data_IF_106324510798
#
_entry.id   IF_106324510798
#
_cell.length_a   1.000
_cell.length_b   1.000
_cell.length_c   1.000
_cell.angle_alpha   90.00
_cell.angle_beta   90.00
_cell.angle_gamma   90.00
#
_symmetry.space_group_name_H-M   'P 1'
#
loop_
_entity.id
_entity.type
_entity.pdbx_description
1 polymer ?
#
# COMPACT_ATOMS: atom_id res chain seq x y z
N UNK A 1 -21.28 1.31 -17.60
CA UNK A 1 -19.35 1.37 -16.71
C UNK A 1 -19.93 1.12 -15.31
N UNK A 2 -19.91 -0.56 -15.14
CA UNK A 2 -20.47 -0.61 -13.58
C UNK A 2 -19.06 -0.77 -12.76
N UNK A 3 -19.29 -0.19 -11.82
CA UNK A 3 -18.23 -0.28 -10.22
C UNK A 3 -18.68 -0.60 -9.12
N UNK A 4 -17.72 -1.91 -8.97
CA UNK A 4 -18.32 -2.09 -7.37
C UNK A 4 -17.69 -1.18 -6.33
N UNK A 5 -18.22 0.01 -6.16
CA UNK A 5 -17.71 0.83 -4.99
C UNK A 5 -17.04 -0.27 -3.74
N UNK A 6 -17.73 -1.42 -3.27
CA UNK A 6 -17.69 -1.97 -1.75
C UNK A 6 -16.25 -2.77 -2.34
N UNK A 7 -15.79 -3.44 -3.82
CA UNK A 7 -15.12 -3.80 -3.83
C UNK A 7 -14.15 -3.14 -3.65
N UNK A 8 -13.87 -1.65 -4.68
CA UNK A 8 -12.90 -1.46 -4.59
C UNK A 8 -12.27 -0.39 -3.25
N UNK A 9 -13.42 -0.47 -2.43
CA UNK A 9 -13.32 -0.14 -0.33
C UNK A 9 -12.15 -0.91 -0.24
N UNK A 10 -12.59 -2.28 -0.38
CA UNK A 10 -11.87 -3.22 0.23
C UNK A 10 -10.63 -3.47 -0.37
N UNK A 11 -10.75 -3.64 -1.66
CA UNK A 11 -9.27 -3.09 -2.16
C UNK A 11 -8.19 -2.53 -1.76
N UNK A 12 -8.76 -1.16 -1.67
CA UNK A 12 -8.09 -0.14 -1.12
C UNK A 12 -7.23 -0.31 0.12
N UNK A 13 -8.40 -1.00 1.27
CA UNK A 13 -8.10 -1.30 2.49
C UNK A 13 -7.03 -2.48 2.50
N UNK A 14 -6.82 -3.67 1.77
CA UNK A 14 -5.60 -4.42 1.31
C UNK A 14 -4.78 -3.61 1.01
N UNK A 15 -4.62 -3.20 -0.21
CA UNK A 15 -3.36 -2.16 -0.66
C UNK A 15 -2.91 -1.54 0.45
N UNK A 16 -3.73 -0.84 1.68
CA UNK A 16 -2.81 -0.05 2.63
C UNK A 16 -2.40 -1.53 3.84
N UNK A 17 -3.04 -2.25 3.80
CA UNK A 17 -2.25 -3.34 4.55
C UNK A 17 -0.89 -3.48 3.87
N UNK A 18 -0.69 -3.82 3.30
CA UNK A 18 0.01 -4.41 2.41
C UNK A 18 1.48 -3.15 2.98
N UNK A 19 0.87 -1.74 2.18
CA UNK A 19 1.71 -0.91 2.40
C UNK A 19 2.25 -0.82 4.28
N UNK A 20 1.76 -1.40 5.19
CA UNK A 20 2.03 -1.10 6.26
C UNK A 20 3.12 -2.65 6.84
N UNK A 21 2.24 -3.58 5.85
CA UNK A 21 3.19 -4.73 6.32
C UNK A 21 4.47 -4.32 5.30
N UNK A 22 4.73 -3.54 4.80
CA UNK A 22 6.64 -3.62 3.96
C UNK A 22 7.33 -2.55 4.78
N UNK A 23 6.29 -1.46 5.41
CA UNK A 23 7.01 -0.51 5.95
C UNK A 23 7.23 -1.82 7.75
N UNK A 24 6.41 -2.04 7.85
CA UNK A 24 7.16 -2.98 8.73
C UNK A 24 8.29 -4.14 8.44
N UNK A 25 8.31 -4.88 7.72
CA UNK A 25 9.62 -5.34 6.87
C UNK A 25 10.79 -4.42 6.79
N UNK A 26 10.43 -3.06 6.23
CA UNK A 26 11.38 -2.03 6.40
C UNK A 26 11.97 -1.81 7.92
N UNK A 27 11.11 -1.27 8.56
CA UNK A 27 11.96 -1.55 9.67
C UNK A 27 12.38 -2.58 10.65
N UNK A 28 12.17 -3.74 10.58
CA UNK A 28 12.56 -5.29 11.36
C UNK A 28 13.72 -5.03 10.36
N UNK A 29 14.06 -5.02 9.30
CA UNK A 29 15.15 -5.71 8.14
C UNK A 29 16.12 -4.40 8.64
N UNK A 30 16.07 -3.00 9.26
CA UNK A 30 16.95 -1.51 9.14
C UNK A 30 17.23 -2.08 10.75
N UNK A 31 16.07 -2.69 11.71
CA UNK A 31 16.76 -3.06 13.15
C UNK A 31 17.94 -4.03 13.27
N UNK A 32 18.25 -4.82 12.07
CA UNK A 32 19.05 -5.98 12.36
C UNK A 32 20.24 -5.30 11.95
N UNK A 33 21.37 -5.38 13.65
CA UNK A 33 22.42 -5.26 13.61
C UNK A 33 23.47 -6.10 12.71
N UNK A 34 24.03 -5.02 12.20
CA UNK A 34 25.71 -6.40 11.49
C UNK A 34 26.83 -5.61 12.08
N UNK A 35 27.19 -6.36 13.21
CA UNK A 35 28.51 -6.00 13.84
C UNK A 35 29.71 -6.32 13.64
N UNK A 36 30.53 -5.43 13.30
CA UNK A 36 31.99 -5.44 12.86
C UNK A 36 32.47 -7.21 13.27
N UNK A 37 33.31 -7.73 12.20
CA UNK A 37 33.62 -9.33 13.20
C UNK A 37 32.75 -10.58 13.16
N UNK A 38 31.45 -10.09 12.69
CA UNK A 38 30.19 -10.97 12.55
C UNK A 38 30.81 -12.49 12.34
N UNK A 39 31.15 -12.05 11.20
CA UNK A 39 31.43 -12.93 10.22
C UNK A 39 33.06 -13.62 10.30
N UNK A 40 34.12 -13.55 11.45
CA UNK A 40 34.60 -14.04 11.80
C UNK A 40 35.95 -13.00 11.15
N UNK A 41 37.67 -12.62 11.37
CA UNK A 41 38.27 -11.29 11.45
C UNK A 41 39.35 -12.09 10.46
N UNK A 42 38.80 -12.07 8.91
CA UNK A 42 39.53 -12.44 7.81
C UNK A 42 39.29 -11.56 7.16
N UNK A 43 39.80 -11.15 5.64
CA UNK A 43 39.58 -10.45 4.53
C UNK A 43 37.90 -10.79 3.85
N UNK A 44 37.47 -12.21 3.30
CA UNK A 44 36.59 -12.54 3.05
C UNK A 44 35.20 -12.38 3.96
N UNK A 45 35.76 -12.31 5.13
CA UNK A 45 34.66 -12.10 6.61
C UNK A 45 34.13 -10.45 5.97
N UNK A 46 35.21 -9.11 5.91
CA UNK A 46 35.05 -8.18 5.96
C UNK A 46 34.08 -7.58 4.35
N UNK A 47 34.38 -8.17 3.39
CA UNK A 47 33.89 -8.32 2.10
C UNK A 47 32.08 -8.71 2.44
N UNK A 48 32.51 -9.74 3.16
CA UNK A 48 30.92 -10.00 3.19
C UNK A 48 29.95 -9.30 4.02
N UNK A 49 30.58 -8.79 5.27
CA UNK A 49 29.90 -7.67 6.15
C UNK A 49 29.13 -7.05 4.91
N UNK A 50 30.30 -5.88 4.46
CA UNK A 50 29.85 -5.04 3.31
C UNK A 50 28.70 -5.25 2.35
N UNK A 51 29.09 -6.21 1.62
CA UNK A 51 27.97 -6.85 0.71
C UNK A 51 26.52 -7.36 1.41
N UNK A 52 26.31 -7.99 2.67
CA UNK A 52 25.33 -8.03 3.61
C UNK A 52 24.75 -6.69 3.84
N UNK A 53 25.33 -6.20 4.58
CA UNK A 53 25.10 -4.24 4.72
C UNK A 53 24.49 -3.64 3.66
N UNK A 54 25.29 -3.60 2.16
CA UNK A 54 24.59 -3.21 1.24
C UNK A 54 23.06 -4.00 0.32
N UNK A 55 23.23 -4.85 0.65
CA UNK A 55 21.92 -5.41 0.35
C UNK A 55 20.90 -5.28 1.47
N UNK A 56 20.89 -5.33 2.44
CA UNK A 56 20.09 -4.90 3.56
C UNK A 56 19.56 -3.63 2.74
N UNK A 57 20.82 -2.40 3.45
CA UNK A 57 19.89 -0.72 2.90
C UNK A 57 19.38 -0.91 1.59
N UNK A 58 19.78 -1.96 0.59
CA UNK A 58 18.95 -1.60 -0.74
C UNK A 58 17.45 -1.94 -0.42
N UNK A 59 17.51 -3.20 -0.06
CA UNK A 59 16.01 -3.91 0.40
C UNK A 59 15.28 -2.94 1.39
N UNK A 60 15.93 -2.31 2.73
CA UNK A 60 15.32 -1.04 3.14
C UNK A 60 14.59 -0.29 1.83
N UNK A 61 15.39 0.28 0.95
CA UNK A 61 14.87 1.58 0.54
C UNK A 61 13.65 0.85 -0.84
N UNK A 62 13.82 -0.57 -1.21
CA UNK A 62 13.06 -1.12 -1.73
C UNK A 62 11.66 -1.17 -0.72
N UNK A 63 11.54 -1.50 -0.16
CA UNK A 63 10.39 -1.65 0.54
C UNK A 63 9.68 -0.76 1.24
N UNK A 64 10.20 0.75 1.42
CA UNK A 64 10.15 2.17 1.45
C UNK A 64 9.41 2.30 0.48
N UNK A 65 9.63 1.94 -0.36
CA UNK A 65 9.29 2.79 -2.34
C UNK A 65 7.49 2.04 -2.37
N UNK A 66 7.92 0.23 -2.15
CA UNK A 66 6.48 0.06 -2.10
C UNK A 66 5.66 0.44 -1.32
N UNK A 67 5.64 0.94 0.11
CA UNK A 67 5.15 1.39 1.06
C UNK A 67 4.45 2.74 0.55
N UNK A 68 5.47 3.20 -0.04
CA UNK A 68 4.66 4.61 -0.73
C UNK A 68 3.78 4.56 -2.09
N UNK A 69 3.49 3.61 -3.27
CA UNK A 69 3.18 3.43 -3.77
C UNK A 69 1.99 2.49 -3.41
N UNK A 70 1.84 1.59 -2.64
CA UNK A 70 0.54 1.21 -1.84
C UNK A 70 -0.17 2.41 -1.03
N UNK A 71 0.49 2.59 -0.26
CA UNK A 71 -0.20 3.81 0.39
C UNK A 71 -0.89 4.80 -0.58
N UNK A 72 -0.12 5.48 -1.78
CA UNK A 72 -0.96 6.15 -3.20
C UNK A 72 -2.22 5.41 -4.02
N UNK A 73 -1.50 4.36 -3.91
CA UNK A 73 -2.43 3.15 -4.80
C UNK A 73 -3.86 3.41 -3.78
N UNK A 74 -4.02 2.82 -2.60
CA UNK A 74 -4.73 2.79 -1.45
C UNK A 74 -5.54 4.25 -0.91
N UNK A 75 -5.02 5.12 -1.28
CA UNK A 75 -5.60 6.02 -0.95
C UNK A 75 -6.66 6.67 -1.99
N UNK A 76 -6.35 6.42 -3.18
CA UNK A 76 -6.78 6.90 -4.78
C UNK A 76 -8.10 5.78 -5.27
N UNK A 77 -8.14 4.74 -4.59
CA UNK A 77 -9.02 3.63 -4.50
C UNK A 77 -10.05 4.23 -3.04
N UNK A 78 -9.75 4.32 -2.31
CA UNK A 78 -10.89 4.67 -1.12
C UNK A 78 -11.27 6.05 -1.79
N UNK A 79 -10.79 6.89 -2.24
CA UNK A 79 -11.22 8.18 -3.06
C UNK A 79 -12.39 7.60 -4.11
N UNK A 80 -11.78 7.08 -4.64
CA UNK A 80 -12.88 6.62 -6.01
C UNK A 80 -13.63 5.67 -5.54
N UNK A 81 -13.33 4.92 -4.41
CA UNK A 81 -15.09 4.46 -3.97
C UNK A 81 -15.85 5.25 -2.87
N UNK A 82 -15.81 6.51 -2.70
CA UNK A 82 -16.85 6.91 -2.15
C UNK A 82 -17.42 8.13 -3.32
N UNK A 83 -16.67 8.63 -4.27
CA UNK A 83 -16.51 9.14 -5.63
C UNK A 83 -17.75 8.13 -6.11
N UNK A 84 -17.40 7.31 -6.39
CA UNK A 84 -18.91 6.15 -6.92
C UNK A 84 -20.16 6.54 -6.34
N UNK A 85 -19.88 5.77 -4.81
CA UNK A 85 -21.27 5.86 -3.98
C UNK A 85 -21.69 7.31 -3.86
N UNK A 86 -21.06 8.66 -3.84
CA UNK A 86 -22.08 10.03 -4.08
C UNK A 86 -22.58 9.49 -4.99
N UNK A 87 -21.71 9.35 -6.48
CA UNK A 87 -22.36 9.48 -7.80
C UNK A 87 -23.93 8.56 -7.72
N UNK A 88 -23.74 7.81 -7.18
CA UNK A 88 -24.96 6.57 -7.50
C UNK A 88 -26.20 7.03 -6.33
N UNK A 89 -25.85 7.53 -5.37
CA UNK A 89 -26.93 7.99 -4.37
C UNK A 89 -27.51 9.26 -4.87
N UNK A 90 -26.52 10.14 -5.82
CA UNK A 90 -27.48 11.24 -6.37
C UNK A 90 -28.03 10.72 -7.51
N UNK A 91 -27.76 9.81 -8.48
CA UNK A 91 -28.13 9.29 -9.37
C UNK A 91 -29.46 8.86 -9.23
N UNK A 92 -29.71 7.77 -7.93
CA UNK A 92 -30.80 7.11 -7.15
C UNK A 92 -31.99 8.19 -7.01
N UNK A 93 -31.40 9.10 -6.70
CA UNK A 93 -32.30 10.09 -6.45
C UNK A 93 -33.00 11.12 -7.13
N UNK A 94 -32.33 11.14 -8.20
CA UNK A 94 -32.75 11.69 -9.89
C UNK A 94 -33.86 11.06 -10.66
N UNK A 95 -33.43 9.63 -10.55
CA UNK A 95 -34.22 8.73 -11.39
C UNK A 95 -35.75 8.63 -10.12
N UNK A 96 -35.66 8.78 -8.99
CA UNK A 96 -36.47 8.32 -8.03
C UNK A 96 -37.76 9.78 -8.21
N UNK A 97 -37.07 10.73 -7.80
CA UNK A 97 -37.83 12.59 -8.48
C UNK A 97 -38.47 12.03 -10.01
N UNK A 98 -37.97 11.72 -11.24
CA UNK A 98 -38.67 11.58 -12.31
C UNK A 98 -39.94 10.60 -11.86
N UNK A 99 -39.42 9.56 -11.25
CA UNK A 99 -40.53 7.77 -11.33
C UNK A 99 -41.98 8.80 -10.31
N UNK A 100 -41.81 9.90 -9.60
CA UNK A 100 -42.51 10.15 -8.35
C UNK A 100 -43.53 11.62 -9.46
N UNK A 101 -42.77 12.24 -10.33
CA UNK A 101 -43.78 13.12 -11.30
C UNK A 101 -44.20 12.60 -12.70
N UNK A 102 -43.90 11.01 -12.89
CA UNK A 102 -44.72 10.27 -13.86
C UNK A 102 -46.05 9.51 -13.28
N UNK A 103 -45.89 9.54 -11.80
CA UNK A 103 -46.74 8.61 -10.56
C UNK A 103 -48.08 9.03 -10.41
N UNK A 104 -48.26 10.95 -10.90
CA UNK A 104 -49.29 11.98 -10.45
C UNK A 104 -49.91 12.37 -11.95
#
# INVERSE_FOLDING_TARGET
>A
MFVDSGLLHSGGGEIRSAGEHAHQAATHLSGGILTTHMFGDFAAAAAFHNAAGSARDHHVRILLDHRETLDAVGNNTQLAAATFTDMEEHNAKRVQAVRCTFAT
#
